data_IF_564292166058
#
_entry.id   IF_564292166058
#
_cell.length_a   1.000
_cell.length_b   1.000
_cell.length_c   1.000
_cell.angle_alpha   90.00
_cell.angle_beta   90.00
_cell.angle_gamma   90.00
#
_symmetry.space_group_name_H-M   'P 1'
#
loop_
_entity.id
_entity.type
_entity.pdbx_description
1 polymer ?
#
# COMPACT_ATOMS: atom_id res chain seq x y z
N UNK A 1 13.87 -12.16 29.07
CA UNK A 1 14.65 -11.50 30.32
C UNK A 1 13.41 -10.09 30.93
N UNK A 2 13.47 -9.28 29.74
CA UNK A 2 12.48 -8.03 30.47
C UNK A 2 10.50 -8.11 30.80
N UNK A 3 9.97 -8.80 29.98
CA UNK A 3 8.68 -8.99 30.31
C UNK A 3 8.44 -10.10 31.34
N UNK A 4 9.31 -10.70 31.87
CA UNK A 4 9.14 -12.03 32.68
C UNK A 4 8.35 -11.55 34.41
N UNK A 5 8.84 -10.36 34.34
CA UNK A 5 8.09 -10.08 36.20
C UNK A 5 6.81 -8.78 35.90
N UNK A 6 6.55 -8.95 34.28
CA UNK A 6 5.44 -8.56 34.50
C UNK A 6 3.97 -9.63 35.07
N UNK A 7 3.17 -8.85 36.40
CA UNK A 7 2.16 -9.78 36.46
C UNK A 7 0.91 -10.06 35.19
N UNK A 8 0.53 -9.00 34.34
CA UNK A 8 -0.25 -9.00 33.77
C UNK A 8 0.24 -8.41 32.63
N UNK A 9 0.27 -9.06 31.16
CA UNK A 9 0.26 -7.68 29.57
C UNK A 9 -0.75 -7.05 29.39
N UNK A 10 -1.65 -6.85 29.91
CA UNK A 10 -3.22 -6.62 29.45
C UNK A 10 -4.13 -6.75 30.21
N UNK A 11 -5.67 -6.23 29.52
CA UNK A 11 -6.40 -6.64 30.61
C UNK A 11 -7.78 -5.98 29.97
N UNK A 12 -8.94 -5.96 30.31
CA UNK A 12 -10.38 -5.56 29.87
C UNK A 12 -10.66 -4.38 30.36
N UNK A 13 -11.29 -3.42 29.79
CA UNK A 13 -11.80 -2.42 29.98
C UNK A 13 -13.38 -2.46 29.86
N UNK A 14 -14.18 -2.53 30.69
CA UNK A 14 -16.01 -2.15 30.72
C UNK A 14 -16.75 -0.78 30.07
N UNK A 15 -15.26 0.37 29.84
CA UNK A 15 -15.93 1.94 29.11
C UNK A 15 -14.99 1.78 28.57
N UNK A 16 -15.01 3.26 27.80
CA UNK A 16 -14.18 3.82 26.77
C UNK A 16 -12.95 3.87 27.30
N UNK A 17 -11.66 3.78 26.23
CA UNK A 17 -10.52 4.42 26.48
C UNK A 17 -10.51 5.42 26.57
N UNK A 18 -11.55 6.40 26.03
CA UNK A 18 -11.22 7.92 26.32
C UNK A 18 -11.51 8.07 27.78
N UNK A 19 -12.01 7.19 28.63
CA UNK A 19 -12.50 7.81 29.82
C UNK A 19 -11.33 8.14 30.37
N UNK A 20 -9.89 8.26 30.07
CA UNK A 20 -8.71 7.79 30.59
C UNK A 20 -7.82 9.24 29.80
N UNK A 21 -8.54 9.93 28.85
CA UNK A 21 -8.60 11.26 28.58
C UNK A 21 -8.65 12.22 29.64
N UNK A 22 -10.21 12.04 30.48
CA UNK A 22 -10.39 13.04 31.14
C UNK A 22 -9.80 13.06 32.80
N UNK A 23 -9.23 14.53 32.93
CA UNK A 23 -8.48 14.94 33.59
C UNK A 23 -8.71 14.62 35.17
N UNK A 24 -10.17 13.46 35.79
CA UNK A 24 -10.21 12.87 36.75
C UNK A 24 -9.95 11.61 36.65
N UNK A 25 -9.35 10.51 35.39
CA UNK A 25 -8.76 10.14 35.73
C UNK A 25 -7.38 9.81 35.25
N UNK A 26 -6.61 10.70 34.98
CA UNK A 26 -5.06 10.98 35.00
C UNK A 26 -4.32 10.04 35.55
N UNK A 27 -4.94 9.75 36.89
CA UNK A 27 -3.68 8.82 37.90
C UNK A 27 -3.99 7.39 37.38
N UNK A 28 -5.12 6.99 36.85
CA UNK A 28 -5.01 5.54 36.41
C UNK A 28 -4.67 5.77 35.16
N UNK A 29 -4.77 6.29 34.08
CA UNK A 29 -4.07 6.63 33.26
C UNK A 29 -2.49 6.71 33.14
N UNK A 30 -1.40 6.89 34.19
CA UNK A 30 -0.13 6.91 34.09
C UNK A 30 -0.12 5.29 35.09
N UNK A 31 -0.52 4.66 35.46
CA UNK A 31 -0.81 3.59 35.96
C UNK A 31 -0.43 2.54 34.70
N UNK A 32 -1.57 2.56 33.85
CA UNK A 32 -1.76 1.98 33.28
C UNK A 32 -0.57 2.21 31.81
N UNK A 33 -0.55 3.80 31.60
CA UNK A 33 0.84 3.80 31.01
C UNK A 33 2.24 3.03 31.51
N UNK A 34 2.31 2.78 32.40
CA UNK A 34 3.15 2.27 33.38
C UNK A 34 4.59 3.40 34.07
N UNK A 35 3.80 4.39 34.07
CA UNK A 35 4.79 5.58 34.62
C UNK A 35 4.81 5.42 35.84
N UNK A 36 4.04 4.85 36.71
CA UNK A 36 3.99 4.40 38.06
C UNK A 36 4.84 3.17 38.33
N UNK A 37 5.40 3.43 39.42
CA UNK A 37 6.71 2.47 39.58
C UNK A 37 6.13 1.68 40.57
N UNK A 38 5.03 1.74 41.93
CA UNK A 38 4.51 0.66 42.27
C UNK A 38 3.25 0.00 41.45
N UNK A 39 3.07 0.28 40.33
CA UNK A 39 2.38 -0.47 39.50
C UNK A 39 2.96 -0.88 38.08
N UNK A 40 4.12 -0.91 38.27
CA UNK A 40 5.11 -1.30 37.03
C UNK A 40 5.88 -0.48 36.02
N UNK A 41 6.80 -1.05 35.54
CA UNK A 41 7.31 0.49 34.94
C UNK A 41 6.92 0.46 33.12
N UNK A 42 6.05 -0.77 32.82
CA UNK A 42 5.60 -0.80 31.45
C UNK A 42 3.71 -0.87 31.51
N UNK A 43 3.82 -0.29 29.97
CA UNK A 43 2.57 -0.06 29.56
C UNK A 43 1.37 -1.35 29.61
N UNK A 44 0.19 -1.50 29.96
CA UNK A 44 -0.67 -2.48 29.95
C UNK A 44 -1.43 -2.16 28.76
N UNK A 45 -1.52 -2.95 27.69
CA UNK A 45 -2.63 -3.32 26.77
C UNK A 45 -4.37 -3.72 27.18
N UNK A 46 -4.71 -2.62 26.51
CA UNK A 46 -6.32 -2.41 27.06
C UNK A 46 -7.56 -3.22 25.79
N UNK A 47 -8.06 -3.95 26.55
CA UNK A 47 -9.01 -4.32 25.46
C UNK A 47 -10.50 -3.82 25.83
N UNK A 48 -11.17 -3.14 24.99
CA UNK A 48 -12.25 -2.54 25.34
C UNK A 48 -13.47 -4.11 25.33
N UNK A 49 -14.30 -3.95 26.03
CA UNK A 49 -15.59 -4.93 26.17
C UNK A 49 -16.26 -4.17 26.50
N UNK A 50 -17.69 -4.72 25.85
CA UNK A 50 -19.06 -4.46 24.73
C UNK A 50 -19.63 -5.57 26.31
N UNK A 51 -19.41 -6.12 27.70
CA UNK A 51 -19.76 -6.83 28.29
C UNK A 51 -21.38 -6.09 28.58
N UNK A 52 -22.48 -6.32 28.26
CA UNK A 52 -23.67 -6.03 28.87
C UNK A 52 -24.38 -6.53 30.12
N UNK A 53 -24.24 -6.03 30.71
CA UNK A 53 -25.10 -6.19 32.09
C UNK A 53 -26.08 -5.80 32.04
N UNK A 54 -26.93 -5.46 31.47
CA UNK A 54 -28.51 -5.18 31.05
C UNK A 54 -29.34 -6.01 30.45
N UNK A 55 -30.54 -6.55 30.92
CA UNK A 55 -31.06 -7.67 30.29
C UNK A 55 -31.62 -7.18 28.77
N UNK A 56 -31.37 -6.53 28.16
CA UNK A 56 -32.12 -5.85 27.05
C UNK A 56 -30.47 -5.88 26.25
N UNK A 57 -29.95 -5.99 26.43
CA UNK A 57 -28.13 -6.09 25.60
C UNK A 57 -28.10 -4.83 24.60
N UNK A 58 -28.43 -3.73 25.07
CA UNK A 58 -28.29 -2.68 24.60
C UNK A 58 -26.94 -1.82 24.31
N UNK A 59 -26.02 -2.46 25.44
CA UNK A 59 -24.90 -2.23 25.13
C UNK A 59 -23.78 -3.03 24.23
N UNK A 60 -24.49 -4.28 23.70
CA UNK A 60 -23.56 -5.35 23.26
C UNK A 60 -22.85 -4.57 21.99
N UNK A 61 -21.78 -4.79 21.59
CA UNK A 61 -20.94 -4.34 20.35
C UNK A 61 -20.84 -2.89 20.37
N UNK A 62 -21.37 -2.35 21.31
CA UNK A 62 -21.02 -0.70 21.18
C UNK A 62 -19.28 -0.01 21.09
N UNK A 63 -18.73 -1.29 22.01
CA UNK A 63 -17.28 -1.52 21.89
C UNK A 63 -16.52 -2.49 21.36
N UNK A 64 -15.43 -2.16 20.61
CA UNK A 64 -14.44 -3.45 19.97
C UNK A 64 -12.54 -3.21 20.02
N UNK A 65 -12.20 -4.16 20.48
CA UNK A 65 -10.53 -4.08 20.27
C UNK A 65 -10.02 -4.86 19.16
N UNK A 66 -9.93 -4.51 18.29
CA UNK A 66 -9.26 -5.35 16.99
C UNK A 66 -7.94 -5.87 17.09
N UNK A 67 -7.56 -7.06 17.11
CA UNK A 67 -6.55 -7.80 16.96
C UNK A 67 -5.51 -8.21 15.88
N UNK A 68 -4.23 -7.66 15.67
CA UNK A 68 -3.50 -8.04 14.88
C UNK A 68 -2.60 -9.21 14.96
N UNK A 69 -3.00 -10.54 14.78
CA UNK A 69 -2.13 -11.53 14.65
C UNK A 69 -2.30 -12.86 13.54
N UNK A 70 -1.60 -13.58 12.74
CA UNK A 70 -1.85 -14.75 11.89
C UNK A 70 -2.51 -16.17 12.46
N UNK A 71 -2.48 -16.54 13.66
CA UNK A 71 -3.64 -17.28 14.42
C UNK A 71 -4.27 -16.84 15.93
N UNK A 72 -5.45 -17.39 16.13
CA UNK A 72 -5.61 -16.52 17.48
C UNK A 72 -5.41 -17.69 18.65
N UNK A 73 -4.07 -17.42 18.65
CA UNK A 73 -3.54 -18.17 20.37
C UNK A 73 -3.42 -17.39 21.31
N UNK A 74 -3.07 -18.20 22.45
CA UNK A 74 -2.65 -17.44 24.17
C UNK A 74 -1.47 -16.53 23.83
N UNK A 75 -0.61 -17.11 22.91
CA UNK A 75 0.66 -16.38 22.66
C UNK A 75 0.33 -15.19 21.56
N UNK A 76 -0.12 -15.83 20.71
CA UNK A 76 -0.54 -14.24 19.65
C UNK A 76 -1.45 -12.95 20.43
N UNK A 77 -2.28 -13.35 21.49
CA UNK A 77 -2.70 -12.04 22.22
C UNK A 77 -1.27 -11.40 23.12
N UNK A 78 -0.92 -12.64 23.50
CA UNK A 78 0.00 -12.17 24.59
C UNK A 78 1.40 -10.87 23.69
N UNK A 79 1.20 -11.66 22.76
CA UNK A 79 2.65 -10.69 21.22
C UNK A 79 2.00 -9.37 21.20
N UNK A 80 0.40 -9.36 21.36
CA UNK A 80 -0.35 -8.47 20.72
C UNK A 80 -0.69 -7.12 21.52
N UNK A 81 -0.68 -7.78 22.92
CA UNK A 81 -0.41 -6.68 24.34
C UNK A 81 0.84 -6.40 24.58
N UNK A 82 1.99 -6.95 24.23
CA UNK A 82 3.38 -6.29 24.14
C UNK A 82 4.13 -5.12 23.04
N UNK A 83 2.84 -5.93 21.89
CA UNK A 83 3.32 -4.82 20.77
C UNK A 83 2.42 -3.91 20.31
N UNK A 84 1.39 -3.60 21.40
CA UNK A 84 -0.06 -2.64 21.34
C UNK A 84 -0.14 -2.05 20.31
N UNK A 85 0.91 -0.80 20.22
CA UNK A 85 1.06 0.13 19.18
C UNK A 85 0.54 0.00 17.83
N UNK A 86 0.82 -1.94 17.73
CA UNK A 86 1.10 -2.01 15.62
C UNK A 86 0.30 -3.14 15.92
N UNK A 87 -0.56 -3.60 17.12
CA UNK A 87 -1.15 -5.25 16.94
C UNK A 87 -2.48 -4.67 17.72
N UNK A 88 -2.84 -3.94 18.28
CA UNK A 88 -4.06 -3.51 18.87
C UNK A 88 -4.52 -1.96 17.85
N UNK A 89 -6.33 -2.46 17.90
CA UNK A 89 -6.58 -0.90 17.57
C UNK A 89 -7.97 -0.48 17.93
N UNK A 90 -8.34 0.13 18.87
CA UNK A 90 -9.60 0.70 19.61
C UNK A 90 -10.73 1.06 18.33
N UNK A 91 -10.30 1.17 17.12
CA UNK A 91 -11.17 1.89 16.22
C UNK A 91 -11.12 1.13 15.27
N UNK A 92 -12.00 1.05 14.21
CA UNK A 92 -11.70 0.02 12.65
C UNK A 92 -10.92 0.02 12.04
N UNK A 93 -10.14 -0.82 12.05
CA UNK A 93 -8.62 -0.67 10.97
C UNK A 93 -8.85 -0.49 9.42
N UNK A 94 -8.11 0.74 8.64
CA UNK A 94 -7.98 0.58 7.45
C UNK A 94 -7.63 -0.27 6.94
N UNK A 95 -7.71 -0.56 6.09
CA UNK A 95 -7.37 -1.82 4.82
C UNK A 95 -7.53 -0.43 3.76
N UNK A 96 -5.63 -0.72 2.86
CA UNK A 96 -5.94 -0.04 1.35
C UNK A 96 -7.22 -0.65 0.23
N UNK A 97 -7.41 -0.02 0.19
CA UNK A 97 -8.14 0.19 -1.28
C UNK A 97 -8.05 -0.80 -2.25
N UNK A 98 -6.42 -1.20 -2.53
CA UNK A 98 -5.57 -1.47 -3.34
C UNK A 98 -4.70 -2.11 -2.77
N UNK A 99 -4.54 -3.32 -3.04
CA UNK A 99 -3.44 -4.20 -2.53
C UNK A 99 -2.93 -5.62 -3.54
N UNK A 100 -1.81 -6.41 -3.37
CA UNK A 100 -1.03 -6.96 -3.57
C UNK A 100 -1.38 -8.77 -2.97
N UNK A 101 -2.25 -9.19 -3.19
CA UNK A 101 -2.96 -10.38 -2.25
C UNK A 101 -1.88 -11.55 -2.70
N UNK A 102 -1.67 -12.09 -3.92
CA UNK A 102 -0.99 -13.16 -3.98
C UNK A 102 0.21 -12.97 -5.41
N UNK A 103 1.54 -13.73 -4.95
CA UNK A 103 2.30 -13.71 -6.46
C UNK A 103 2.45 -15.62 -6.33
N UNK A 104 2.27 -15.61 -7.85
CA UNK A 104 2.38 -17.04 -8.58
C UNK A 104 3.88 -17.10 -9.32
N UNK A 105 4.55 -17.93 -9.30
CA UNK A 105 5.43 -18.01 -10.14
C UNK A 105 5.65 -19.52 -10.97
N UNK A 106 4.97 -19.73 -11.78
CA UNK A 106 4.71 -21.44 -12.23
C UNK A 106 5.71 -22.02 -12.42
N UNK A 107 7.25 -21.45 -12.84
CA UNK A 107 8.49 -22.23 -12.54
C UNK A 107 9.56 -21.04 -12.83
N UNK A 108 10.63 -21.44 -11.65
CA UNK A 108 11.92 -20.42 -11.89
C UNK A 108 12.63 -21.71 -11.79
N UNK A 109 13.83 -21.46 -12.69
CA UNK A 109 15.36 -22.27 -12.70
C UNK A 109 15.90 -23.02 -11.76
N UNK A 110 16.09 -21.91 -10.53
CA UNK A 110 16.51 -22.06 -9.08
C UNK A 110 15.64 -21.87 -8.13
N UNK A 111 14.33 -21.54 -8.20
CA UNK A 111 13.37 -21.57 -6.80
C UNK A 111 11.72 -22.76 -7.45
N UNK A 112 11.74 -23.28 -7.88
CA UNK A 112 10.43 -24.07 -8.59
C UNK A 112 9.77 -23.27 -8.65
N UNK A 113 8.66 -23.98 -8.65
CA UNK A 113 7.00 -22.86 -8.72
C UNK A 113 7.12 -22.37 -7.44
N UNK A 114 6.42 -21.06 -6.95
CA UNK A 114 6.38 -20.35 -6.40
C UNK A 114 5.27 -19.34 -5.51
N UNK A 115 4.43 -20.06 -4.59
CA UNK A 115 2.67 -19.33 -4.63
C UNK A 115 3.17 -18.80 -3.09
N UNK A 116 2.75 -17.46 -3.08
CA UNK A 116 2.83 -16.80 -1.88
C UNK A 116 1.86 -15.40 -1.41
N UNK A 117 1.33 -16.05 -0.70
CA UNK A 117 0.45 -15.19 -0.37
C UNK A 117 0.81 -13.70 0.45
N UNK A 118 0.32 -12.37 0.50
CA UNK A 118 0.54 -11.51 0.81
C UNK A 118 -0.28 -10.70 1.53
N UNK A 119 -0.05 -9.99 2.85
CA UNK A 119 -0.50 -9.07 3.65
C UNK A 119 -1.19 -7.77 2.80
N UNK A 120 -2.42 -7.52 3.66
CA UNK A 120 -2.76 -6.38 2.85
C UNK A 120 -2.02 -4.96 3.51
N UNK A 121 -1.56 -5.42 4.74
CA UNK A 121 -1.01 -4.48 5.34
C UNK A 121 0.74 -3.78 4.87
N UNK A 122 1.32 -5.19 5.25
CA UNK A 122 2.52 -5.76 5.00
C UNK A 122 2.94 -6.94 4.91
N UNK A 123 3.98 -7.51 4.47
CA UNK A 123 4.84 -8.28 4.05
C UNK A 123 6.61 -8.42 4.09
N UNK A 124 6.82 -9.53 5.20
CA UNK A 124 8.25 -9.46 5.16
C UNK A 124 8.91 -10.69 4.73
N UNK A 125 10.02 -10.60 3.50
CA UNK A 125 10.24 -11.73 3.30
C UNK A 125 11.78 -11.90 3.86
N UNK A 126 11.84 -13.09 4.62
CA UNK A 126 13.06 -13.39 5.72
C UNK A 126 13.69 -14.53 5.14
N UNK A 127 15.11 -14.72 5.00
CA UNK A 127 16.15 -15.52 4.55
C UNK A 127 17.28 -15.28 4.85
N UNK A 128 18.27 -16.42 4.57
CA UNK A 128 20.13 -16.14 4.26
C UNK A 128 20.26 -15.50 2.76
N UNK A 129 21.07 -15.26 2.37
CA UNK A 129 22.23 -14.74 1.03
C UNK A 129 21.62 -15.83 0.24
N UNK A 130 21.13 -15.45 -0.90
CA UNK A 130 20.85 -16.11 -1.67
C UNK A 130 19.64 -16.97 -1.87
N UNK A 131 18.43 -16.64 -1.21
CA UNK A 131 17.27 -18.00 -1.18
C UNK A 131 16.43 -17.08 -2.14
N UNK A 132 16.68 -16.25 -3.10
CA UNK A 132 15.66 -15.98 -3.92
C UNK A 132 14.52 -14.76 -3.77
N UNK A 133 15.13 -14.16 -2.11
CA UNK A 133 14.00 -13.14 -1.78
C UNK A 133 13.61 -11.77 -2.57
N UNK A 134 15.51 -11.43 -3.10
CA UNK A 134 15.08 -10.42 -4.50
C UNK A 134 14.63 -10.56 -5.31
N UNK A 135 14.67 -12.25 -5.77
CA UNK A 135 14.19 -12.43 -7.27
C UNK A 135 12.76 -12.36 -7.30
N UNK A 136 12.23 -12.87 -5.85
CA UNK A 136 10.79 -12.60 -5.86
C UNK A 136 9.65 -11.17 -5.86
N UNK A 137 10.76 -10.16 -5.28
CA UNK A 137 10.63 -9.05 -5.73
C UNK A 137 10.88 -8.60 -7.17
N UNK A 138 11.55 -8.86 -7.57
CA UNK A 138 12.10 -8.75 -9.22
C UNK A 138 11.12 -8.99 -10.55
N UNK A 139 10.77 -10.15 -9.64
CA UNK A 139 9.25 -10.82 -10.64
C UNK A 139 8.52 -10.12 -10.10
N UNK A 140 7.86 -9.82 -9.36
CA UNK A 140 6.73 -8.65 -9.20
C UNK A 140 6.83 -7.59 -9.41
N UNK A 141 7.62 -6.80 -10.05
CA UNK A 141 8.05 -5.61 -10.76
C UNK A 141 8.02 -6.25 -11.77
N UNK A 142 8.74 -7.09 -12.83
CA UNK A 142 8.59 -7.35 -13.96
C UNK A 142 6.93 -7.73 -14.28
N UNK A 143 6.42 -8.32 -14.05
CA UNK A 143 5.03 -8.31 -14.05
C UNK A 143 3.86 -7.72 -13.94
N UNK A 144 4.23 -6.63 -13.04
CA UNK A 144 3.34 -5.60 -13.18
C UNK A 144 4.00 -4.41 -14.07
N UNK A 145 4.99 -4.83 -15.16
CA UNK A 145 5.35 -4.02 -16.08
C UNK A 145 5.90 -3.15 -15.44
N UNK A 146 6.79 -2.78 -14.34
CA UNK A 146 7.56 -1.54 -13.60
C UNK A 146 8.97 -1.36 -14.45
N UNK A 147 8.72 -0.11 -14.76
CA UNK A 147 9.76 0.29 -15.20
C UNK A 147 10.65 1.35 -14.18
N UNK A 148 11.50 1.28 -13.76
CA UNK A 148 12.48 2.23 -12.88
C UNK A 148 13.06 3.12 -13.69
N UNK A 149 13.30 4.24 -13.30
CA UNK A 149 13.57 5.82 -13.99
C UNK A 149 15.08 5.21 -14.44
N UNK A 150 14.87 5.90 -15.46
CA UNK A 150 16.25 5.57 -16.69
C UNK A 150 17.19 5.95 -15.42
N UNK A 151 18.52 4.72 -15.63
CA UNK A 151 19.36 5.29 -15.37
C UNK A 151 20.01 6.40 -15.92
N UNK A 152 21.11 7.44 -15.00
CA UNK A 152 21.91 8.34 -16.05
C UNK A 152 23.08 7.62 -16.71
N UNK A 153 23.63 7.94 -17.91
CA UNK A 153 25.27 7.69 -18.38
C UNK A 153 26.32 7.23 -17.34
N UNK A 154 25.93 8.45 -16.23
CA UNK A 154 27.25 8.12 -15.41
C UNK A 154 27.42 6.63 -14.43
N UNK A 155 25.93 5.91 -14.68
CA UNK A 155 26.15 4.68 -13.36
C UNK A 155 26.45 3.34 -14.76
N UNK A 156 27.77 3.29 -14.80
CA UNK A 156 28.21 2.25 -15.04
C UNK A 156 27.95 1.30 -13.96
N UNK A 157 27.64 1.16 -13.12
CA UNK A 157 26.88 0.14 -11.89
C UNK A 157 25.44 -0.38 -12.25
N UNK A 158 24.82 -1.11 -13.08
CA UNK A 158 24.27 -1.72 -13.52
C UNK A 158 22.92 -0.93 -13.56
N UNK A 159 22.60 -0.98 -14.48
CA UNK A 159 20.91 -0.12 -15.05
C UNK A 159 19.99 -1.18 -14.57
N UNK A 160 19.00 -1.25 -13.45
CA UNK A 160 18.47 -1.93 -12.77
C UNK A 160 17.23 -2.82 -13.76
N UNK A 161 16.82 -2.25 -15.20
CA UNK A 161 16.26 -2.56 -16.20
C UNK A 161 17.19 -3.90 -16.86
N UNK A 162 18.31 -3.58 -17.29
CA UNK A 162 18.96 -4.46 -17.40
C UNK A 162 19.48 -5.79 -16.71
N UNK A 163 19.54 -5.76 -15.38
CA UNK A 163 19.59 -6.69 -14.30
C UNK A 163 18.10 -7.39 -14.25
N UNK A 164 17.16 -6.68 -14.10
CA UNK A 164 16.36 -7.52 -14.20
C UNK A 164 15.45 -8.43 -15.22
N UNK A 165 16.36 -7.77 -16.57
CA UNK A 165 16.11 -8.61 -18.01
C UNK A 165 16.99 -10.04 -18.28
N UNK A 166 18.60 -9.57 -17.41
CA UNK A 166 18.96 -10.74 -17.22
C UNK A 166 18.62 -11.46 -16.58
N UNK A 167 17.91 -11.65 -15.28
CA UNK A 167 17.01 -12.46 -14.55
C UNK A 167 16.20 -12.85 -15.03
N UNK A 168 15.15 -12.50 -15.77
CA UNK A 168 13.99 -12.94 -16.53
C UNK A 168 15.05 -14.06 -17.60
N UNK A 169 15.42 -13.10 -18.42
CA UNK A 169 16.53 -14.71 -19.58
C UNK A 169 16.71 -15.79 -18.91
N UNK A 170 17.00 -15.81 -17.42
CA UNK A 170 18.27 -16.44 -17.38
C UNK A 170 17.20 -17.68 -15.91
N UNK A 171 16.34 -17.42 -15.67
CA UNK A 171 15.61 -18.00 -14.68
C UNK A 171 14.31 -18.67 -15.00
N UNK A 172 13.07 -17.53 -16.40
CA UNK A 172 12.06 -17.56 -16.23
C UNK A 172 12.09 -17.95 -17.63
N UNK A 173 12.48 -17.74 -18.96
CA UNK A 173 12.55 -17.83 -20.02
C UNK A 173 12.96 -19.75 -20.30
N UNK A 174 13.87 -20.17 -19.55
CA UNK A 174 14.40 -21.39 -20.31
C UNK A 174 13.20 -22.52 -19.59
N UNK A 175 12.39 -22.18 -19.16
CA UNK A 175 11.34 -22.97 -18.72
C UNK A 175 9.59 -22.73 -19.05
N UNK A 176 10.00 -21.73 -20.28
CA UNK A 176 8.65 -20.91 -21.06
C UNK A 176 7.83 -20.43 -19.39
N UNK A 177 8.27 -20.28 -18.50
CA UNK A 177 7.54 -19.60 -16.95
C UNK A 177 6.72 -18.56 -17.25
N UNK A 178 5.71 -18.08 -16.55
CA UNK A 178 4.44 -16.71 -16.10
C UNK A 178 4.52 -16.51 -14.96
N UNK A 179 4.57 -15.51 -14.61
CA UNK A 179 4.35 -15.28 -13.12
C UNK A 179 2.86 -14.47 -13.27
N UNK A 180 2.15 -15.31 -12.43
CA UNK A 180 0.85 -14.26 -12.09
C UNK A 180 0.73 -12.95 -11.05
N UNK A 181 0.34 -12.31 -10.67
CA UNK A 181 0.11 -11.34 -9.43
C UNK A 181 -1.16 -10.81 -9.68
N UNK A 182 -1.54 -11.34 -8.42
CA UNK A 182 -3.20 -10.99 -7.69
C UNK A 182 -3.26 -9.72 -6.97
N UNK A 183 -4.34 -8.94 -7.29
CA UNK A 183 -4.26 -7.42 -6.69
C UNK A 183 -5.50 -7.58 -6.58
N UNK A 184 -6.10 -7.01 -5.30
CA UNK A 184 -7.60 -6.53 -5.06
C UNK A 184 -7.43 -4.84 -5.51
N UNK A 185 -8.26 -4.51 -5.81
CA UNK A 185 -8.58 -2.62 -6.59
C UNK A 185 -9.82 -2.62 -6.10
N UNK A 186 -10.07 -1.75 -5.28
CA UNK A 186 -11.72 -1.40 -4.88
C UNK A 186 -12.95 -2.32 -4.72
N UNK A 187 -11.83 -3.21 -3.95
CA UNK A 187 -12.85 -4.66 -3.44
C UNK A 187 -12.90 -6.19 -4.99
N UNK A 188 -12.22 -5.47 -6.23
CA UNK A 188 -12.34 -6.97 -7.47
C UNK A 188 -11.18 -6.83 -7.24
N UNK A 189 -11.11 -8.37 -7.53
CA UNK A 189 -10.26 -9.14 -7.74
C UNK A 189 -9.06 -8.95 -9.05
N UNK A 190 -8.19 -8.99 -9.69
CA UNK A 190 -7.53 -8.55 -10.71
C UNK A 190 -6.43 -9.33 -10.91
N UNK A 191 -5.96 -10.12 -11.64
CA UNK A 191 -5.13 -10.94 -11.87
C UNK A 191 -3.98 -10.46 -13.47
N UNK A 192 -2.79 -10.20 -12.72
CA UNK A 192 -1.78 -9.55 -14.28
C UNK A 192 -1.20 -11.16 -14.46
N UNK A 193 -1.15 -11.67 -15.19
CA UNK A 193 -0.37 -12.46 -15.67
C UNK A 193 1.22 -12.00 -16.88
N UNK A 194 2.03 -12.43 -16.62
CA UNK A 194 3.44 -12.02 -17.70
C UNK A 194 4.00 -13.07 -17.86
N UNK A 195 4.20 -14.06 -18.92
CA UNK A 195 4.54 -14.79 -20.13
C UNK A 195 6.21 -14.77 -19.90
N UNK A 196 7.23 -15.52 -19.84
CA UNK A 196 8.32 -14.86 -19.99
C UNK A 196 9.05 -15.22 -21.41
N UNK A 197 8.77 -16.25 -22.53
CA UNK A 197 8.98 -16.44 -23.48
C UNK A 197 8.55 -15.54 -24.50
N UNK A 198 7.08 -15.55 -24.53
CA UNK A 198 6.08 -14.51 -25.21
C UNK A 198 6.35 -12.87 -24.70
N UNK A 199 6.48 -12.50 -23.83
CA UNK A 199 6.54 -11.09 -23.45
C UNK A 199 5.04 -11.04 -23.18
N UNK A 200 4.14 -11.96 -23.41
CA UNK A 200 2.47 -10.96 -23.43
C UNK A 200 2.31 -11.31 -21.72
N UNK A 201 1.50 -10.01 -21.72
CA UNK A 201 0.51 -9.25 -20.98
C UNK A 201 -0.68 -9.87 -20.62
N UNK A 202 -1.44 -10.01 -19.63
CA UNK A 202 -2.46 -10.53 -19.68
C UNK A 202 -3.24 -10.16 -18.40
N UNK A 203 -4.59 -9.56 -18.25
CA UNK A 203 -5.28 -9.05 -17.30
C UNK A 203 -6.53 -9.68 -17.47
N UNK A 204 -7.08 -10.30 -16.32
CA UNK A 204 -8.20 -10.33 -15.70
C UNK A 204 -8.78 -9.96 -14.63
N UNK A 205 -10.23 -10.03 -14.62
CA UNK A 205 -10.75 -8.70 -13.82
C UNK A 205 -12.05 -9.77 -13.32
N UNK A 206 -12.32 -9.60 -12.23
CA UNK A 206 -13.02 -10.24 -11.61
C UNK A 206 -13.35 -11.58 -11.98
N UNK A 207 -14.74 -11.81 -12.46
CA UNK A 207 -14.71 -13.26 -13.03
C UNK A 207 -14.65 -13.58 -14.48
N UNK A 208 -14.16 -12.64 -15.29
CA UNK A 208 -13.83 -12.44 -16.67
C UNK A 208 -12.82 -13.18 -16.90
N UNK A 209 -12.94 -13.31 -17.84
CA UNK A 209 -11.56 -14.24 -18.80
C UNK A 209 -10.15 -13.15 -18.88
N UNK A 210 -8.86 -14.21 -19.31
CA UNK A 210 -7.55 -13.22 -19.16
C UNK A 210 -7.58 -12.65 -20.99
N UNK A 211 -7.61 -11.37 -20.84
CA UNK A 211 -7.60 -10.79 -22.33
C UNK A 211 -5.91 -10.32 -22.35
N UNK A 212 -5.44 -9.87 -23.64
CA UNK A 212 -4.60 -9.27 -23.98
C UNK A 212 -4.29 -8.30 -23.84
N UNK A 213 -3.37 -7.44 -22.88
CA UNK A 213 -3.42 -5.96 -22.47
C UNK A 213 -2.06 -5.31 -22.81
N UNK A 214 -2.04 -4.18 -22.87
CA UNK A 214 -0.44 -3.39 -23.22
C UNK A 214 -0.17 -3.14 -21.49
N UNK A 215 1.48 -3.25 -21.74
CA UNK A 215 1.88 -3.03 -20.57
C UNK A 215 1.78 -1.52 -20.05
N UNK A 216 1.57 -0.19 -20.55
CA UNK A 216 0.62 1.05 -19.99
C UNK A 216 -0.32 0.91 -19.22
N UNK A 217 -1.52 0.08 -19.80
CA UNK A 217 -2.78 -0.12 -19.18
C UNK A 217 -2.30 -0.84 -17.53
N UNK A 218 -0.98 -1.91 -17.48
CA UNK A 218 -1.10 -2.32 -16.03
C UNK A 218 -0.49 -1.36 -15.50
N UNK A 219 0.61 -0.80 -15.67
CA UNK A 219 1.15 0.86 -15.01
C UNK A 219 0.42 1.72 -14.28
N UNK A 220 -0.51 1.72 -15.39
CA UNK A 220 -2.11 2.64 -15.08
C UNK A 220 -2.42 2.32 -14.02
N UNK A 221 -3.16 0.60 -13.81
CA UNK A 221 -4.07 0.34 -13.28
C UNK A 221 -3.37 -0.10 -11.86
N UNK A 222 -2.29 -0.23 -11.61
CA UNK A 222 -1.25 -0.33 -10.39
C UNK A 222 -0.01 0.34 -10.47
N UNK A 223 0.07 1.81 -10.30
CA UNK A 223 1.42 2.55 -10.01
C UNK A 223 1.93 2.21 -8.64
N UNK A 224 3.05 1.00 -9.01
CA UNK A 224 4.31 0.21 -7.97
C UNK A 224 5.06 1.17 -7.51
N UNK A 225 5.07 1.45 -6.52
CA UNK A 225 6.73 2.01 -5.97
C UNK A 225 7.38 0.77 -5.47
N UNK A 226 9.01 1.00 -6.56
CA UNK A 226 9.92 0.02 -5.72
C UNK A 226 10.69 0.33 -5.95
N UNK A 227 11.55 0.05 -4.83
CA UNK A 227 12.87 0.25 -4.38
C UNK A 227 13.97 -0.31 -4.13
N UNK A 228 14.93 -1.08 -4.38
CA UNK A 228 16.32 -1.55 -4.31
C UNK A 228 16.80 -1.10 -3.41
N UNK A 229 18.01 -2.40 -2.16
CA UNK A 229 18.60 -1.72 -1.61
C UNK A 229 19.97 -0.53 -2.01
N UNK A 230 20.25 -0.33 -3.11
CA UNK A 230 20.89 0.85 -3.99
C UNK A 230 20.13 1.83 -4.45
N UNK A 231 18.90 1.52 -5.15
CA UNK A 231 18.27 2.62 -4.79
C UNK A 231 17.69 4.07 -3.77
N UNK A 232 17.68 3.40 -2.97
CA UNK A 232 17.19 3.91 -1.35
C UNK A 232 18.22 4.87 -0.82
N UNK A 233 19.45 4.60 -1.27
CA UNK A 233 20.84 5.17 -0.90
C UNK A 233 21.11 6.73 -1.98
N UNK A 234 20.50 6.38 -3.16
CA UNK A 234 20.77 7.50 -4.75
C UNK A 234 19.42 8.16 -4.90
N UNK A 235 17.92 7.60 -4.01
CA UNK A 235 17.09 8.53 -4.37
C UNK A 235 17.06 10.18 -3.71
N UNK A 236 18.01 10.62 -2.97
CA UNK A 236 18.29 11.70 -2.20
C UNK A 236 18.71 12.52 -3.03
N UNK A 237 19.53 12.03 -3.47
CA UNK A 237 20.32 13.03 -4.42
C UNK A 237 19.71 13.01 -6.45
N UNK A 238 18.87 12.04 -6.18
CA UNK A 238 18.16 12.05 -8.03
C UNK A 238 16.73 13.08 -7.52
N UNK A 239 17.10 14.41 -7.68
CA UNK A 239 15.17 15.14 -7.84
C UNK A 239 14.01 14.55 -8.39
N UNK A 240 14.43 13.92 -9.64
CA UNK A 240 12.99 13.13 -10.03
C UNK A 240 12.75 12.03 -9.54
N UNK A 241 13.35 10.99 -9.03
CA UNK A 241 12.91 10.35 -7.71
C UNK A 241 12.16 10.48 -7.08
N UNK A 242 13.08 12.14 -6.01
CA UNK A 242 12.44 12.62 -5.45
C UNK A 242 11.15 13.19 -5.45
N UNK A 243 11.04 13.81 -6.73
CA UNK A 243 10.03 14.29 -7.42
C UNK A 243 8.95 12.90 -7.35
N UNK A 244 9.09 12.00 -8.13
CA UNK A 244 8.27 10.77 -8.20
C UNK A 244 7.75 10.48 -7.22
N UNK A 245 8.64 10.22 -5.84
CA UNK A 245 8.07 9.63 -4.63
C UNK A 245 7.14 10.75 -3.71
N UNK A 246 7.22 11.97 -3.80
CA UNK A 246 6.74 13.08 -3.53
C UNK A 246 4.95 12.73 -4.19
N UNK A 247 4.97 13.21 -5.40
CA UNK A 247 3.93 13.10 -6.32
C UNK A 247 3.09 12.00 -6.69
N UNK A 248 4.04 10.59 -6.61
CA UNK A 248 2.79 9.34 -6.70
C UNK A 248 1.59 9.21 -5.57
N UNK A 249 2.11 9.58 -4.94
CA UNK A 249 0.81 9.19 -3.44
C UNK A 249 -0.25 10.25 -3.76
N UNK A 250 0.09 11.43 -4.65
CA UNK A 250 -1.02 12.27 -4.73
C UNK A 250 -0.79 13.12 -6.01
N UNK A 251 -1.09 11.52 -7.08
CA UNK A 251 -0.83 11.60 -8.31
C UNK A 251 -2.37 11.60 -9.20
N UNK A 252 -2.93 11.21 -8.44
CA UNK A 252 -4.78 11.36 -8.87
C UNK A 252 -5.29 12.86 -8.53
N UNK A 253 -4.98 13.41 -7.34
CA UNK A 253 -5.35 14.99 -6.65
C UNK A 253 -4.20 15.54 -8.05
N UNK A 254 -3.13 15.30 -8.64
CA UNK A 254 -2.48 16.66 -9.51
C UNK A 254 -2.99 16.26 -10.92
N UNK A 255 -3.89 14.94 -11.12
CA UNK A 255 -4.55 15.17 -12.68
C UNK A 255 -5.76 15.45 -12.46
N UNK A 256 -6.26 15.64 -10.97
CA UNK A 256 -7.68 16.37 -11.27
C UNK A 256 -7.51 17.50 -10.87
N UNK A 257 -6.49 18.12 -10.65
CA UNK A 257 -5.79 19.67 -10.81
C UNK A 257 -5.62 20.06 -12.47
N UNK A 258 -4.72 19.46 -13.02
CA UNK A 258 -4.70 19.45 -14.64
C UNK A 258 -5.71 19.67 -15.29
N UNK A 259 -6.57 18.66 -14.88
CA UNK A 259 -8.04 18.47 -15.59
C UNK A 259 -8.78 20.11 -15.11
N UNK A 260 -9.04 20.69 -14.76
CA UNK A 260 -9.58 21.52 -14.06
C UNK A 260 -9.09 22.67 -14.60
N UNK A 261 -7.77 22.55 -14.61
CA UNK A 261 -7.11 23.74 -15.31
C UNK A 261 -7.56 23.91 -16.49
N UNK A 262 -7.04 22.68 -17.44
CA UNK A 262 -7.25 22.54 -18.98
C UNK A 262 -8.37 23.20 -19.19
N UNK A 263 -9.87 22.73 -18.32
CA UNK A 263 -11.01 23.06 -18.42
C UNK A 263 -11.10 24.71 -18.23
N UNK A 264 -10.61 25.18 -17.23
CA UNK A 264 -10.50 26.30 -17.07
C UNK A 264 -10.07 27.39 -17.80
N UNK A 265 -8.89 26.69 -18.75
CA UNK A 265 -8.39 27.35 -19.86
C UNK A 265 -8.86 27.87 -20.93
N UNK A 266 -9.65 26.85 -21.29
CA UNK A 266 -10.36 26.30 -22.42
C UNK A 266 -11.53 27.14 -22.13
N UNK A 267 -12.56 27.97 -21.13
CA UNK A 267 -12.98 28.34 -20.81
C UNK A 267 -13.03 29.77 -21.11
N UNK A 268 -12.09 30.24 -20.75
CA UNK A 268 -11.41 31.54 -21.23
C UNK A 268 -10.84 31.85 -22.86
N UNK A 269 -10.38 31.00 -23.05
CA UNK A 269 -9.99 31.22 -24.85
C UNK A 269 -11.53 31.66 -25.38
N UNK A 270 -12.42 30.63 -24.86
CA UNK A 270 -14.04 30.97 -25.64
C UNK A 270 -14.35 32.28 -25.43
N UNK A 271 -14.47 32.33 -23.89
CA UNK A 271 -15.23 33.49 -23.57
C UNK A 271 -14.40 34.88 -24.26
N UNK A 272 -13.18 35.21 -24.45
CA UNK A 272 -12.33 36.00 -25.26
C UNK A 272 -12.65 35.81 -26.86
N UNK A 273 -12.78 34.97 -27.15
CA UNK A 273 -13.38 34.43 -28.97
C UNK A 273 -14.47 35.23 -28.48
N UNK A 274 -15.78 35.03 -27.85
CA UNK A 274 -17.24 35.83 -27.73
C UNK A 274 -16.66 36.73 -27.82
N UNK A 275 -16.05 37.65 -27.18
CA UNK A 275 -15.94 38.98 -27.04
C UNK A 275 -15.26 39.79 -27.89
N UNK A 276 -14.18 39.05 -28.77
CA UNK A 276 -13.33 39.59 -29.79
C UNK A 276 -14.84 39.92 -30.81
N UNK A 277 -15.46 38.47 -30.84
CA UNK A 277 -16.92 38.74 -32.22
C UNK A 277 -17.71 39.69 -31.94
N UNK A 278 -17.88 40.00 -31.07
CA UNK A 278 -18.91 41.07 -30.08
C UNK A 278 -18.25 42.08 -30.62
N UNK A 279 -16.66 42.67 -30.13
CA UNK A 279 -16.38 43.86 -30.59
C UNK A 279 -16.86 43.82 -31.83
N UNK A 280 -15.88 42.78 -32.95
CA UNK A 280 -16.11 43.28 -34.73
C UNK A 280 -17.65 43.32 -35.22
N UNK A 281 -18.55 43.05 -34.48
CA UNK A 281 -19.91 43.06 -34.69
C UNK A 281 -20.41 44.73 -34.21
N UNK A 282 -19.87 45.27 -33.31
CA UNK A 282 -20.30 46.64 -32.79
C UNK A 282 -19.39 47.85 -33.97
N UNK A 283 -18.29 47.12 -34.40
CA UNK A 283 -17.15 47.63 -34.94
C UNK A 283 -18.16 48.07 -36.55
N UNK A 284 -18.67 46.35 -37.08
CA UNK A 284 -19.38 46.67 -38.64
C UNK A 284 -20.28 47.61 -38.08
N UNK A 285 -21.09 47.34 -37.24
CA UNK A 285 -23.08 47.99 -37.05
C UNK A 285 -22.46 49.93 -37.56
N UNK A 286 -21.64 50.34 -36.54
CA UNK A 286 -20.82 51.54 -36.42
C UNK A 286 -20.52 51.92 -37.99
N UNK A 287 -19.74 51.39 -38.82
CA UNK A 287 -19.64 51.61 -39.95
C UNK A 287 -20.60 51.79 -40.92
N UNK A 288 -21.85 50.63 -40.72
CA UNK A 288 -23.35 50.29 -41.29
C UNK A 288 -23.97 51.91 -41.12
N UNK A 289 -23.92 52.53 -40.42
CA UNK A 289 -24.22 53.92 -40.29
C UNK A 289 -23.65 55.30 -40.38
#
# INVERSE_FOLDING_TARGET
AKYRDMPSVGGYLDCSIDEFKKQKNVGEAQILAGNDVNWGSKRLALFQTSDSRTADFVHLGERSTWVKWAQPTAEAIRQACLAQESRLSQTDPSIPGTWISRIVVSGSKFMGRVDIALNPQYTALIGGRGTGKSTILDYLRWALCDQPAQASEDDEVANPRVRQRKLIEATLKPLDAHVEVHCIINSIAHVVRRHAGSGLVQLKVGKGEFENVRETAIQSLLPIQAYSQKQLSSVAIRLNELLRYITSPIRRQLEEIDRKLLEVSGRLRENYGTLQRYRNLVVEIERSN
#
